data_IF_665058266164
#
_entry.id   IF_665058266164
#
_cell.length_a   1.000
_cell.length_b   1.000
_cell.length_c   1.000
_cell.angle_alpha   90.00
_cell.angle_beta   90.00
_cell.angle_gamma   90.00
#
_symmetry.space_group_name_H-M   'P 1'
#
loop_
_entity.id
_entity.type
_entity.pdbx_description
1 polymer ?
#
# COMPACT_ATOMS: atom_id res chain seq x y z
N UNK A 1 4.75 -16.80 7.13
CA UNK A 1 4.31 -16.03 6.75
C UNK A 1 2.89 -15.76 7.19
N UNK A 2 2.88 -14.17 8.09
CA UNK A 2 1.56 -14.06 8.76
C UNK A 2 0.58 -13.03 8.29
N UNK A 3 1.24 -12.24 6.66
CA UNK A 3 0.50 -11.42 6.37
C UNK A 3 0.93 -11.54 4.52
N UNK A 4 0.31 -11.21 3.98
CA UNK A 4 0.42 -10.39 1.96
C UNK A 4 1.57 -9.82 2.31
N UNK A 5 2.17 -9.09 3.03
CA UNK A 5 3.31 -8.24 2.72
C UNK A 5 4.91 -9.23 2.72
N UNK A 6 4.49 -9.86 3.75
CA UNK A 6 5.17 -11.33 4.11
C UNK A 6 6.09 -11.86 2.94
N UNK A 7 4.70 -11.83 2.01
CA UNK A 7 5.41 -13.09 0.98
C UNK A 7 5.89 -11.98 0.01
N UNK A 8 5.16 -10.58 -0.22
CA UNK A 8 6.28 -9.72 -1.15
C UNK A 8 7.42 -9.50 -1.01
N UNK A 9 7.95 -9.60 0.57
CA UNK A 9 9.21 -8.91 1.01
C UNK A 9 10.18 -10.22 0.89
N UNK A 10 9.68 -11.26 1.26
CA UNK A 10 10.32 -12.34 0.60
C UNK A 10 10.35 -12.96 -0.31
N UNK A 11 9.86 -12.75 -1.97
CA UNK A 11 9.56 -12.76 -2.98
C UNK A 11 11.46 -12.19 -3.86
N UNK A 12 12.09 -12.60 -4.31
CA UNK A 12 13.27 -12.36 -5.32
C UNK A 12 12.59 -11.34 -6.41
N UNK A 13 11.46 -11.45 -6.85
CA UNK A 13 10.62 -10.45 -7.78
C UNK A 13 9.50 -10.23 -7.74
N UNK A 14 8.89 -9.53 -7.92
CA UNK A 14 7.25 -9.38 -7.79
C UNK A 14 7.10 -9.09 -9.63
N UNK A 15 6.20 -9.63 -10.18
CA UNK A 15 5.90 -9.60 -11.34
C UNK A 15 4.56 -8.66 -11.78
N UNK A 16 4.76 -7.75 -12.42
CA UNK A 16 3.54 -7.08 -12.58
C UNK A 16 3.12 -7.22 -13.96
N UNK A 17 1.91 -7.67 -14.16
CA UNK A 17 1.68 -7.42 -16.03
C UNK A 17 -0.05 -6.52 -15.64
N UNK A 18 0.03 -5.66 -16.69
CA UNK A 18 -0.74 -3.90 -16.55
C UNK A 18 -1.48 -3.99 -18.18
N UNK A 19 -2.75 -4.60 -18.19
CA UNK A 19 -3.20 -5.06 -19.38
C UNK A 19 -3.54 -3.46 -19.96
N UNK A 20 -3.84 -2.81 -18.59
CA UNK A 20 -4.23 -0.99 -19.13
C UNK A 20 -3.28 -0.26 -18.71
N UNK A 21 -2.00 -0.08 -19.47
CA UNK A 21 -1.29 0.45 -19.64
C UNK A 21 -1.56 1.44 -20.16
N UNK A 22 -1.16 2.71 -20.11
CA UNK A 22 -1.78 3.82 -20.67
C UNK A 22 -0.50 3.58 -21.92
N UNK A 23 -1.09 4.40 -23.11
CA UNK A 23 -0.34 4.94 -24.49
C UNK A 23 -0.80 6.39 -23.88
N UNK A 24 -0.17 7.89 -23.68
CA UNK A 24 0.98 8.25 -23.05
C UNK A 24 1.34 7.50 -21.62
N UNK A 25 2.41 7.19 -21.38
CA UNK A 25 2.81 7.55 -20.09
C UNK A 25 2.53 8.07 -18.72
N UNK A 26 2.38 7.99 -17.73
CA UNK A 26 1.76 8.70 -16.57
C UNK A 26 0.33 9.00 -16.52
N UNK A 27 -0.73 8.33 -17.24
CA UNK A 27 -2.13 8.30 -17.09
C UNK A 27 -2.18 7.09 -15.82
N UNK A 28 -3.52 7.47 -15.23
CA UNK A 28 -3.69 6.92 -13.45
C UNK A 28 -4.11 5.75 -14.39
N UNK A 29 -3.45 4.32 -14.51
CA UNK A 29 -3.60 2.60 -14.35
C UNK A 29 -4.68 2.24 -13.00
N UNK A 30 -5.40 0.78 -13.18
CA UNK A 30 -6.07 0.20 -12.32
C UNK A 30 -4.94 -0.23 -11.40
N UNK A 31 -3.75 -0.46 -11.72
CA UNK A 31 -2.67 -0.79 -10.28
C UNK A 31 -2.26 0.08 -9.74
N UNK A 32 -2.90 1.40 -9.87
CA UNK A 32 -2.39 2.71 -8.99
C UNK A 32 -3.52 3.00 -8.24
N UNK A 33 -4.51 2.52 -8.06
CA UNK A 33 -5.69 2.74 -7.60
C UNK A 33 -6.24 1.60 -7.34
N UNK A 34 -5.39 0.20 -7.14
CA UNK A 34 -5.95 -1.10 -6.38
C UNK A 34 -5.06 -0.38 -4.78
N UNK A 35 -6.07 -1.28 -3.78
CA UNK A 35 -5.57 -1.21 -2.27
C UNK A 35 -4.43 -1.79 -2.65
N UNK A 36 -4.37 -3.31 -2.68
CA UNK A 36 -3.47 -4.09 -2.01
C UNK A 36 -2.08 -4.08 -3.33
N UNK A 37 -1.83 -3.24 -4.14
CA UNK A 37 -0.74 -3.01 -4.59
C UNK A 37 0.33 -2.14 -4.49
N UNK A 38 -0.24 -1.51 -3.15
CA UNK A 38 0.62 -0.75 -2.70
C UNK A 38 1.81 -1.50 -1.75
N UNK A 39 1.01 -2.80 -1.12
CA UNK A 39 2.28 -3.80 -0.77
C UNK A 39 3.11 -4.31 -1.29
N UNK A 40 2.59 -4.56 -2.74
CA UNK A 40 3.20 -5.32 -3.88
C UNK A 40 4.38 -4.43 -4.02
N UNK A 41 4.94 -3.58 -4.23
CA UNK A 41 5.41 -2.69 -4.40
C UNK A 41 6.44 -2.35 -3.46
N UNK A 42 5.86 -1.88 -2.15
CA UNK A 42 6.23 -0.91 -1.45
C UNK A 42 7.85 -2.97 -0.53
N UNK A 43 6.84 -3.65 -0.26
CA UNK A 43 7.45 -4.68 0.55
C UNK A 43 8.28 -5.63 -0.48
N UNK A 44 8.22 -5.28 -1.79
CA UNK A 44 9.06 -6.14 -2.40
C UNK A 44 10.54 -5.88 -2.07
N UNK A 45 11.82 -6.48 -3.34
CA UNK A 45 13.06 -6.12 -3.16
C UNK A 45 12.76 -5.60 -4.72
N UNK A 46 12.03 -6.20 -5.73
CA UNK A 46 12.44 -5.88 -6.85
C UNK A 46 10.77 -6.08 -7.45
N UNK A 47 10.29 -4.93 -8.46
CA UNK A 47 8.97 -5.27 -8.82
C UNK A 47 9.84 -4.87 -10.32
N UNK A 48 8.93 -5.72 -11.15
CA UNK A 48 9.24 -5.75 -13.13
C UNK A 48 7.63 -5.30 -13.70
N UNK A 49 7.75 -4.38 -14.38
CA UNK A 49 6.16 -4.37 -15.05
C UNK A 49 6.67 -4.83 -16.37
N UNK A 50 5.49 -4.91 -17.12
CA UNK A 50 4.92 -5.93 -18.16
C UNK A 50 3.82 -5.05 -18.79
N UNK A 51 3.71 -4.48 -19.63
CA UNK A 51 2.51 -4.19 -20.64
C UNK A 51 1.54 -5.42 -21.25
N UNK A 52 0.53 -4.74 -21.90
CA UNK A 52 -0.48 -6.03 -22.64
C UNK A 52 0.22 -6.94 -23.65
N UNK A 53 1.30 -6.21 -23.98
CA UNK A 53 2.13 -6.58 -25.33
C UNK A 53 3.48 -7.55 -24.48
N UNK A 54 3.57 -7.66 -23.43
CA UNK A 54 4.40 -8.79 -22.79
C UNK A 54 5.66 -7.89 -22.75
N UNK A 55 5.82 -6.23 -23.11
CA UNK A 55 7.15 -5.64 -23.28
C UNK A 55 7.39 -5.12 -21.97
N UNK A 56 8.57 -4.90 -21.40
CA UNK A 56 8.81 -4.75 -20.11
C UNK A 56 8.56 -2.81 -20.15
N UNK A 57 8.06 -2.63 -19.30
CA UNK A 57 8.22 -0.90 -19.31
C UNK A 57 9.24 -0.89 -17.97
N UNK A 58 9.74 0.64 -18.10
CA UNK A 58 10.73 0.79 -17.03
C UNK A 58 10.06 1.57 -16.18
N UNK A 59 8.47 2.50 -16.50
CA UNK A 59 8.03 3.79 -16.13
C UNK A 59 7.63 3.46 -14.78
N UNK A 60 8.13 4.73 -13.77
CA UNK A 60 7.13 4.87 -12.41
C UNK A 60 5.93 4.96 -12.55
N UNK A 61 5.14 4.08 -12.80
CA UNK A 61 3.73 3.77 -12.62
C UNK A 61 2.87 4.47 -11.11
N UNK A 62 3.69 3.91 -10.32
CA UNK A 62 3.21 4.20 -9.15
C UNK A 62 3.61 5.79 -8.26
N UNK A 63 2.03 6.27 -8.15
CA UNK A 63 2.35 7.24 -7.62
C UNK A 63 3.06 7.04 -5.93
N UNK A 64 4.41 6.66 -5.57
CA UNK A 64 4.79 6.20 -4.76
C UNK A 64 6.23 7.00 -4.92
N UNK A 65 6.91 7.33 -3.68
CA UNK A 65 8.28 8.27 -4.17
C UNK A 65 9.39 7.14 -4.07
N UNK A 66 10.40 7.45 -4.68
CA UNK A 66 10.96 6.76 -5.31
C UNK A 66 12.06 5.72 -4.29
N UNK A 67 12.54 6.41 -3.68
CA UNK A 67 12.65 6.25 -2.42
C UNK A 67 12.33 4.62 -1.49
N UNK A 68 10.87 4.81 -1.63
CA UNK A 68 10.22 3.56 -1.14
C UNK A 68 9.56 2.63 -2.01
N UNK A 69 9.83 2.30 -3.36
CA UNK A 69 9.45 1.75 -4.32
C UNK A 69 10.54 0.31 -4.32
N UNK A 70 10.20 -0.71 -4.04
CA UNK A 70 10.85 -1.68 -3.94
C UNK A 70 11.81 -1.98 -2.52
N UNK A 71 10.79 -1.52 -1.41
CA UNK A 71 12.28 -1.18 -0.12
C UNK A 71 12.42 -2.07 0.95
N UNK A 72 11.50 -3.30 0.38
CA UNK A 72 11.92 -4.34 1.09
C UNK A 72 11.48 -4.29 2.33
N UNK A 73 9.94 -3.68 2.50
CA UNK A 73 9.33 -3.46 3.39
C UNK A 73 10.46 -2.47 4.42
N UNK A 74 11.83 -2.14 4.20
CA UNK A 74 12.23 -0.98 5.02
C UNK A 74 12.14 0.17 5.19
N UNK A 75 10.94 0.34 6.18
CA UNK A 75 10.51 1.95 6.00
C UNK A 75 10.64 2.62 6.97
N UNK A 76 11.21 3.71 6.78
CA UNK A 76 11.73 4.68 7.57
C UNK A 76 10.70 6.10 7.52
N UNK A 77 9.05 5.64 7.58
CA UNK A 77 8.34 6.51 7.09
C UNK A 77 7.25 6.24 8.31
N UNK A 78 6.95 7.76 8.54
CA UNK A 78 5.63 7.84 9.39
C UNK A 78 4.50 7.16 9.22
N UNK A 79 3.24 6.15 9.71
CA UNK A 79 2.36 5.81 9.40
C UNK A 79 1.17 6.89 8.64
N UNK A 80 1.19 8.09 8.98
CA UNK A 80 0.28 9.02 8.21
C UNK A 80 0.71 9.44 6.75
N UNK A 81 2.30 8.76 6.16
CA UNK A 81 2.88 8.85 4.84
C UNK A 81 2.20 7.81 4.19
N UNK A 82 2.12 6.44 4.81
CA UNK A 82 1.08 5.36 4.32
C UNK A 82 -0.22 4.99 4.19
N UNK A 83 -0.45 6.11 5.15
CA UNK A 83 -1.99 6.44 5.15
C UNK A 83 -2.71 7.12 3.69
N UNK A 84 -1.42 8.41 3.62
CA UNK A 84 -1.94 9.18 2.57
C UNK A 84 -1.47 8.39 1.06
N UNK A 85 -0.51 7.47 0.90
CA UNK A 85 -0.32 6.65 -0.14
C UNK A 85 -1.47 5.71 -0.57
N UNK A 86 -2.83 5.31 0.67
CA UNK A 86 -3.18 4.88 0.28
C UNK A 86 -4.38 5.46 -0.14
N UNK A 87 -4.49 6.71 0.45
CA UNK A 87 -5.93 7.70 0.08
C UNK A 87 -6.90 7.68 -0.94
N UNK A 88 -5.90 7.52 -2.34
CA UNK A 88 -6.70 7.17 -3.84
C UNK A 88 -7.10 6.27 -4.29
N UNK A 89 -6.62 4.86 -3.18
CA UNK A 89 -6.99 3.64 -3.53
C UNK A 89 -7.85 3.05 -3.12
N UNK A 90 -8.63 2.21 -3.36
CA UNK A 90 -9.82 1.46 -3.41
C UNK A 90 -9.71 -0.35 -3.68
N UNK A 91 -10.32 -0.72 -2.48
CA UNK A 91 -10.50 -2.48 -2.87
C UNK A 91 -11.63 -2.52 -3.00
N UNK A 92 -12.00 -4.15 -3.37
CA UNK A 92 -13.35 -5.16 -3.00
C UNK A 92 -14.18 -4.70 -2.09
N UNK A 93 -13.46 -5.58 -1.22
CA UNK A 93 -14.41 -5.15 0.10
C UNK A 93 -13.34 -4.28 0.93
N UNK A 94 -14.71 -2.99 1.94
CA UNK A 94 -14.53 -1.61 2.55
C UNK A 94 -13.51 -2.42 3.33
N UNK A 95 -13.16 -3.24 4.51
CA UNK A 95 -12.50 -3.68 5.23
C UNK A 95 -11.26 -3.65 4.84
N UNK A 96 -10.74 -4.34 3.62
CA UNK A 96 -9.75 -4.35 3.04
C UNK A 96 -8.79 -3.49 2.99
N UNK A 97 -9.60 -2.30 3.04
CA UNK A 97 -8.47 -0.71 2.61
C UNK A 97 -7.51 -0.98 3.81
N UNK A 98 -8.13 -1.47 5.12
CA UNK A 98 -7.49 -1.37 6.58
C UNK A 98 -5.97 -2.71 6.64
N UNK A 99 -6.49 -3.56 5.94
CA UNK A 99 -5.70 -5.18 6.02
C UNK A 99 -4.88 -4.75 4.56
N UNK A 100 -5.00 -3.87 3.65
CA UNK A 100 -3.86 -3.92 2.90
C UNK A 100 -3.00 -2.90 2.99
N UNK A 101 -3.23 -2.33 4.75
CA UNK A 101 -2.05 -1.76 4.86
C UNK A 101 -1.12 -2.39 6.46
N UNK A 102 -1.53 -3.41 6.59
CA UNK A 102 -1.30 -4.14 8.04
C UNK A 102 0.29 -4.31 7.64
N UNK A 103 1.13 -5.37 6.40
CA UNK A 103 2.36 -5.50 5.75
C UNK A 103 3.30 -4.71 6.03
N UNK A 104 2.58 -2.81 5.40
CA UNK A 104 3.56 -1.69 5.39
C UNK A 104 3.71 -1.63 6.51
N UNK A 105 2.82 -0.97 7.61
CA UNK A 105 3.29 -0.51 8.80
C UNK A 105 3.50 -1.42 9.53
N UNK A 106 3.77 -2.55 9.69
CA UNK A 106 4.75 -3.63 10.22
C UNK A 106 3.66 -4.48 11.29
N UNK A 107 2.25 -4.60 11.17
CA UNK A 107 1.26 -4.56 12.09
C UNK A 107 0.72 -6.07 11.96
N UNK A 108 0.49 -6.96 13.16
CA UNK A 108 -0.60 -8.36 12.96
C UNK A 108 -1.60 -8.33 13.48
N UNK A 109 -2.71 -8.72 13.01
CA UNK A 109 -4.36 -8.60 13.87
C UNK A 109 -4.92 -9.80 12.33
N UNK A 110 -5.72 -10.10 13.08
CA UNK A 110 -6.71 -11.43 12.51
C UNK A 110 -7.45 -10.38 11.77
N UNK A 111 -8.02 -11.02 10.34
CA UNK A 111 -8.90 -10.53 9.26
C UNK A 111 -10.56 -10.96 10.07
N UNK A 112 -10.82 -10.21 10.46
CA UNK A 112 -12.27 -10.11 10.37
C UNK A 112 -13.27 -9.70 9.69
N UNK A 113 -13.44 -10.07 8.31
CA UNK A 113 -14.67 -9.83 7.34
C UNK A 113 -15.95 -9.32 7.94
N UNK A 114 -16.37 -8.48 7.46
CA UNK A 114 -18.04 -8.27 7.49
C UNK A 114 -19.04 -7.24 9.03
N UNK A 115 -17.88 -7.23 9.46
CA UNK A 115 -17.64 -5.96 11.04
C UNK A 115 -17.76 -4.66 10.01
N UNK A 116 -17.84 -4.28 9.06
CA UNK A 116 -17.66 -2.92 8.54
C UNK A 116 -16.17 -2.36 8.51
N UNK A 117 -15.66 -1.55 8.08
CA UNK A 117 -14.50 -1.00 7.57
C UNK A 117 -13.89 0.14 8.83
N UNK A 118 -14.93 0.87 9.46
CA UNK A 118 -14.70 1.46 10.29
C UNK A 118 -14.03 0.61 12.03
N UNK A 119 -14.56 -0.46 11.68
CA UNK A 119 -14.05 -1.49 13.14
C UNK A 119 -12.35 -1.97 12.45
N UNK A 120 -12.70 -2.53 11.43
CA UNK A 120 -11.42 -3.06 10.99
C UNK A 120 -10.12 -1.75 11.11
N UNK A 121 -10.58 -0.48 10.31
CA UNK A 121 -9.54 0.59 10.81
C UNK A 121 -9.36 1.22 11.78
N UNK A 122 -10.28 1.14 13.14
CA UNK A 122 -10.11 0.95 14.43
C UNK A 122 -9.32 0.22 15.36
N UNK A 123 -8.87 -1.16 15.08
CA UNK A 123 -8.18 -2.69 15.11
C UNK A 123 -6.79 -2.18 14.34
N UNK A 124 -6.58 -1.65 13.30
CA UNK A 124 -5.67 -1.04 12.68
C UNK A 124 -4.52 -0.05 13.52
N UNK A 125 -5.36 1.21 13.38
CA UNK A 125 -4.76 2.25 14.55
C UNK A 125 -4.59 2.40 15.69
N UNK A 126 -5.19 0.85 16.57
CA UNK A 126 -4.94 0.47 17.70
C UNK A 126 -3.70 -0.28 17.70
N UNK A 127 -3.61 -1.49 16.98
CA UNK A 127 -2.30 -2.40 16.83
C UNK A 127 -1.40 -1.07 16.02
N UNK A 128 -1.35 -0.22 15.38
CA UNK A 128 -0.12 0.50 14.92
C UNK A 128 0.05 1.39 16.45
N UNK A 129 -0.72 1.91 16.99
CA UNK A 129 -0.24 2.54 18.43
C UNK A 129 0.52 1.65 19.19
N UNK A 130 -0.20 0.87 19.50
CA UNK A 130 0.54 -0.48 20.67
C UNK A 130 1.75 -0.81 20.13
N UNK A 131 2.38 -1.35 18.77
CA UNK A 131 3.12 -1.43 18.30
C UNK A 131 4.22 -0.70 18.12
N UNK A 132 4.20 0.03 17.71
CA UNK A 132 5.07 1.15 16.89
C UNK A 132 5.19 2.62 17.89
N UNK A 133 4.25 2.69 18.39
CA UNK A 133 4.00 3.95 19.17
C UNK A 133 3.78 5.31 18.27
N UNK A 134 3.22 4.84 16.84
CA UNK A 134 3.23 5.70 16.06
C UNK A 134 1.89 6.66 15.98
N UNK A 135 1.73 8.10 16.73
CA UNK A 135 0.74 8.95 16.90
C UNK A 135 0.70 9.61 15.98
N UNK A 136 1.48 9.44 14.74
CA UNK A 136 1.53 10.35 13.61
C UNK A 136 0.50 9.83 12.66
N UNK A 137 -0.56 9.01 13.18
CA UNK A 137 -1.72 8.10 12.47
C UNK A 137 -3.15 9.17 12.63
N UNK A 138 -2.72 10.48 13.48
CA UNK A 138 -4.03 11.36 13.72
C UNK A 138 -3.71 12.47 12.87
N UNK A 139 -2.40 13.12 12.24
CA UNK A 139 -2.04 13.68 11.59
C UNK A 139 -2.43 13.55 9.66
N UNK A 140 -3.07 12.58 9.47
CA UNK A 140 -3.26 11.81 8.25
C UNK A 140 -4.58 12.30 7.48
N UNK A 141 -5.25 13.10 7.93
CA UNK A 141 -6.67 13.83 8.11
C UNK A 141 -6.62 15.38 7.65
N UNK A 142 -5.57 16.13 7.98
CA UNK A 142 -5.08 17.04 7.69
C UNK A 142 -5.96 18.24 7.78
N UNK A 143 -6.36 18.87 9.12
CA UNK A 143 -7.38 20.18 9.65
C UNK A 143 -5.92 21.32 9.07
N UNK A 144 -6.19 21.95 8.01
CA UNK A 144 -5.60 23.43 7.88
C UNK A 144 -6.79 23.92 9.07
N UNK A 145 -6.43 24.13 10.01
CA UNK A 145 -7.52 24.94 10.92
C UNK A 145 -6.80 25.93 11.56
N UNK A 146 -6.34 27.10 11.00
CA UNK A 146 -5.81 28.15 11.88
C UNK A 146 -4.98 29.65 11.09
N UNK A 147 -6.21 29.77 10.24
CA UNK A 147 -6.35 30.88 9.65
C UNK A 147 -7.81 31.64 9.12
#
# INVERSE_FOLDING_TARGET
ISCMGDWYRNAQVCLVYLDDYPSPPGSQNQYSTRGWTLQEIVMSQRAVFYDREWQKSLDRLCRVPVDLLCSGGKLDVAASAILRMARKRTTFKPEDRAYSLMGIVGVRMAIDCGRGKEKAFSRLFESIIRTAADVSIFNWTGKNFGQ
#
